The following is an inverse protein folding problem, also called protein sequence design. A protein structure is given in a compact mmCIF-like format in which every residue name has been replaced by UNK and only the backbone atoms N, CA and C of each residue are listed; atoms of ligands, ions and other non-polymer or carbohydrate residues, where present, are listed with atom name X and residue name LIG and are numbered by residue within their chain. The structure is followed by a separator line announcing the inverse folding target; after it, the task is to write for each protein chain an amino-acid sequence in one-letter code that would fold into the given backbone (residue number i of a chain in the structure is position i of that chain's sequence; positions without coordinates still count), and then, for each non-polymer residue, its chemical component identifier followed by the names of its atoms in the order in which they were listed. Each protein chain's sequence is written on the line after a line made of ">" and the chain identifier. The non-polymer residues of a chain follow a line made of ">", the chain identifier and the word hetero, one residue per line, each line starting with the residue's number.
data_IF_627298985108
#
_entry.id   IF_627298985108
#
_cell.length_a   1.000
_cell.length_b   1.000
_cell.length_c   1.000
_cell.angle_alpha   90.00
_cell.angle_beta   90.00
_cell.angle_gamma   90.00
#
_symmetry.space_group_name_H-M   'P 1'
#
loop_
_entity.id
_entity.type
_entity.pdbx_description
1 polymer ?
#
# COMPACT_ATOMS: atom_id res chain seq x y z
N UNK A 1 15.60 0.87 26.58
CA UNK A 1 13.92 0.57 27.10
C UNK A 1 13.84 -0.36 26.12
N UNK A 2 12.90 -1.33 27.01
CA UNK A 2 12.52 -1.95 25.94
C UNK A 2 10.34 -2.34 25.78
N UNK A 3 10.59 -1.47 25.02
CA UNK A 3 8.78 -1.48 24.75
C UNK A 3 8.89 -0.66 23.28
N UNK A 4 7.18 -1.00 22.53
CA UNK A 4 7.06 -0.50 21.37
C UNK A 4 5.98 -0.56 21.92
N UNK A 5 5.21 0.63 20.41
CA UNK A 5 3.74 0.83 19.91
C UNK A 5 3.16 0.41 19.28
N UNK A 6 2.67 -0.05 19.04
CA UNK A 6 1.47 -0.80 17.94
C UNK A 6 0.62 -0.59 17.19
N UNK A 7 -0.07 -0.48 16.08
CA UNK A 7 -1.38 -0.26 15.93
C UNK A 7 -1.35 1.08 15.75
N UNK A 8 -3.33 1.50 16.43
CA UNK A 8 -3.68 2.45 16.06
C UNK A 8 -3.35 3.49 17.69
N UNK A 9 -2.66 2.34 18.55
CA UNK A 9 -1.73 3.29 19.51
C UNK A 9 -0.65 4.13 19.37
N UNK A 10 0.05 3.59 17.89
CA UNK A 10 0.97 4.67 17.29
C UNK A 10 0.67 5.60 16.01
N UNK A 11 -0.13 5.17 15.14
CA UNK A 11 -0.78 5.90 14.25
C UNK A 11 -1.90 5.56 13.78
N UNK A 12 -3.05 6.14 13.63
CA UNK A 12 -4.50 6.48 13.55
C UNK A 12 -4.85 7.08 12.07
N UNK A 13 -5.46 6.14 11.15
CA UNK A 13 -6.39 6.56 9.70
C UNK A 13 -7.62 5.79 10.11
N UNK A 14 -8.27 7.02 9.17
CA UNK A 14 -9.51 6.36 9.31
C UNK A 14 -10.41 4.88 8.92
N UNK A 15 -11.30 4.72 9.38
CA UNK A 15 -11.40 2.92 9.58
C UNK A 15 -11.62 2.64 8.44
N UNK A 16 -12.18 3.56 7.13
CA UNK A 16 -12.33 2.96 5.67
C UNK A 16 -10.81 2.22 4.92
N UNK A 17 -11.44 1.10 4.72
CA UNK A 17 -10.73 0.09 4.40
C UNK A 17 -9.84 -0.85 4.94
N UNK A 18 -9.67 -0.61 6.75
CA UNK A 18 -9.68 -1.09 7.70
C UNK A 18 -8.29 -1.14 7.99
N UNK A 19 -7.02 0.38 7.74
CA UNK A 19 -6.06 0.13 7.93
C UNK A 19 -4.99 -0.02 8.95
N UNK A 20 -5.76 0.24 10.40
CA UNK A 20 -5.54 -0.21 11.57
C UNK A 20 -5.48 -1.71 11.74
N UNK A 21 -5.72 -2.75 11.09
CA UNK A 21 -5.28 -4.22 10.80
C UNK A 21 -3.53 -4.22 10.88
N UNK A 22 -3.35 -3.50 9.28
CA UNK A 22 -2.23 -3.71 8.57
C UNK A 22 -1.00 -2.66 9.63
N UNK A 23 -1.76 -1.65 10.01
CA UNK A 23 -0.59 -1.33 11.05
C UNK A 23 -0.02 -1.96 12.10
N UNK A 24 -1.24 -2.70 12.79
CA UNK A 24 -0.79 -4.00 13.53
C UNK A 24 -0.05 -4.44 12.82
N UNK A 25 -0.22 -5.14 12.26
CA UNK A 25 0.61 -6.41 11.29
C UNK A 25 2.06 -5.81 10.72
N UNK A 26 1.93 -4.85 10.32
CA UNK A 26 3.17 -4.02 10.06
C UNK A 26 4.03 -3.93 11.48
N UNK A 27 3.61 -2.98 12.53
CA UNK A 27 4.49 -3.13 13.45
C UNK A 27 5.02 -4.22 13.96
N UNK A 28 3.93 -5.23 14.50
CA UNK A 28 4.06 -6.56 14.65
C UNK A 28 5.53 -7.27 14.07
N UNK A 29 5.67 -7.21 12.80
CA UNK A 29 6.24 -7.82 11.73
C UNK A 29 8.02 -7.25 12.17
N UNK A 30 7.75 -5.86 12.31
CA UNK A 30 9.13 -5.30 13.09
C UNK A 30 9.82 -5.48 14.27
N UNK A 31 8.23 -5.83 15.11
CA UNK A 31 8.58 -5.84 16.32
C UNK A 31 9.38 -7.37 16.82
N UNK A 32 8.50 -8.25 15.98
CA UNK A 32 9.13 -9.76 16.42
C UNK A 32 10.31 -9.45 15.36
N UNK A 33 11.30 -8.99 14.37
CA UNK A 33 12.12 -9.10 13.86
C UNK A 33 13.18 -8.29 14.53
N UNK A 34 12.99 -7.60 15.47
CA UNK A 34 13.67 -6.65 16.72
C UNK A 34 14.02 -7.70 17.73
N UNK A 35 13.11 -8.40 18.09
CA UNK A 35 13.35 -9.52 19.24
C UNK A 35 13.87 -10.54 18.87
N UNK A 36 13.73 -11.07 17.29
CA UNK A 36 14.56 -12.12 17.03
C UNK A 36 16.16 -12.08 16.72
N UNK A 37 16.58 -10.69 16.18
CA UNK A 37 17.60 -10.02 16.26
C UNK A 37 18.49 -9.95 17.44
N UNK A 38 17.93 -9.24 18.95
CA UNK A 38 18.46 -9.00 19.87
C UNK A 38 18.57 -10.45 20.96
N UNK A 39 17.70 -11.43 20.62
CA UNK A 39 17.86 -12.94 20.58
C UNK A 39 19.38 -13.52 20.37
N UNK A 40 19.17 -13.33 19.07
CA UNK A 40 20.64 -13.44 18.77
C UNK A 40 21.67 -13.03 19.02
N UNK A 41 21.84 -11.77 20.00
CA UNK A 41 22.35 -10.99 20.43
C UNK A 41 23.03 -9.86 19.19
N UNK A 42 22.10 -10.08 18.34
CA UNK A 42 23.15 -8.32 17.31
C UNK A 42 22.42 -7.15 18.19
N UNK A 43 23.21 -5.60 17.47
CA UNK A 43 23.17 -4.73 17.97
C UNK A 43 22.23 -4.27 17.30
N UNK A 44 20.64 -3.93 17.98
CA UNK A 44 19.98 -3.66 17.41
C UNK A 44 19.15 -2.19 17.12
N UNK A 45 20.06 -1.23 17.45
CA UNK A 45 19.68 0.16 18.03
C UNK A 45 19.68 0.74 16.58
N UNK A 46 20.41 0.82 14.98
CA UNK A 46 20.10 1.01 13.82
C UNK A 46 18.99 0.22 13.43
N UNK A 47 18.59 -0.91 13.82
CA UNK A 47 16.98 -1.59 13.27
C UNK A 47 16.42 -0.62 13.78
N UNK A 48 16.00 -0.39 15.02
CA UNK A 48 14.72 0.02 15.76
C UNK A 48 14.75 1.37 14.70
N UNK A 49 15.78 2.49 14.50
CA UNK A 49 15.58 3.66 13.69
C UNK A 49 15.18 3.54 12.48
N UNK A 50 15.44 2.58 11.96
CA UNK A 50 14.93 1.99 10.58
C UNK A 50 14.14 1.85 10.18
N UNK A 51 13.17 0.61 11.39
CA UNK A 51 12.21 0.09 11.33
C UNK A 51 10.96 1.28 11.84
N UNK A 52 11.14 2.15 12.55
CA UNK A 52 10.70 3.48 12.73
C UNK A 52 10.14 4.38 11.73
N UNK A 53 11.25 4.41 11.09
CA UNK A 53 11.19 5.19 9.87
C UNK A 53 10.35 4.78 8.48
N UNK A 54 10.52 3.36 8.53
CA UNK A 54 9.53 2.45 7.44
C UNK A 54 8.41 2.74 7.78
N UNK A 55 8.08 2.48 8.86
CA UNK A 55 6.85 2.13 9.48
C UNK A 55 5.56 3.64 9.47
N UNK A 56 6.58 4.63 9.59
CA UNK A 56 6.35 5.77 9.46
C UNK A 56 5.97 6.68 8.17
N UNK A 57 6.88 5.81 7.47
CA UNK A 57 6.82 6.20 6.17
C UNK A 57 5.66 5.44 5.51
N UNK A 58 5.33 4.19 5.80
CA UNK A 58 4.61 3.36 5.35
C UNK A 58 3.09 4.09 5.63
N UNK A 59 2.78 5.15 6.79
CA UNK A 59 1.89 5.77 7.06
C UNK A 59 1.31 6.83 6.16
N UNK A 60 2.53 7.67 6.40
CA UNK A 60 2.74 8.41 5.39
C UNK A 60 2.33 8.51 3.78
N UNK A 61 2.53 6.62 3.33
CA UNK A 61 2.19 6.57 2.06
C UNK A 61 0.23 5.92 1.44
N UNK A 62 0.04 5.69 3.09
CA UNK A 62 -1.35 5.52 2.87
C UNK A 62 -2.69 6.92 3.45
N UNK A 63 -2.08 7.30 3.51
CA UNK A 63 -2.41 9.27 4.29
C UNK A 63 -3.15 9.61 3.32
N UNK A 64 -2.97 9.87 1.49
CA UNK A 64 -3.46 10.51 0.82
C UNK A 64 -5.00 9.42 0.35
N UNK A 65 -4.66 8.52 0.67
CA UNK A 65 -5.90 7.84 0.33
C UNK A 65 -7.57 8.22 0.85
N UNK A 66 -7.05 9.14 2.65
CA UNK A 66 -8.06 9.63 3.09
C UNK A 66 -7.96 11.16 3.42
N UNK A 67 -6.76 11.37 2.90
CA UNK A 67 -6.90 13.33 3.12
C UNK A 67 -7.66 13.81 2.46
N UNK A 68 -8.60 15.08 2.13
CA UNK A 68 -9.64 15.02 1.30
C UNK A 68 -10.57 14.43 0.45
N UNK A 69 -10.69 13.36 1.14
CA UNK A 69 -11.47 11.83 -0.29
C UNK A 69 -12.51 11.68 -0.10
N UNK A 70 -13.41 11.96 1.19
CA UNK A 70 -14.80 11.85 1.60
C UNK A 70 -15.70 12.59 0.38
N UNK A 71 -15.33 13.13 -0.58
CA UNK A 71 -16.03 14.33 -1.19
C UNK A 71 -15.99 13.04 -2.45
N UNK A 72 -15.51 11.70 -2.93
CA UNK A 72 -15.73 11.13 -3.65
C UNK A 72 -16.70 10.02 -3.76
N UNK A 73 -17.05 9.66 -2.53
CA UNK A 73 -17.72 8.48 -1.93
C UNK A 73 -19.20 8.90 -2.35
N UNK A 74 -19.72 10.03 -2.45
CA UNK A 74 -21.03 10.00 -3.37
C UNK A 74 -20.90 10.38 -4.81
N UNK A 75 -19.75 9.78 -5.43
CA UNK A 75 -19.97 10.14 -6.75
C UNK A 75 -19.32 8.88 -7.74
N UNK A 76 -20.68 8.21 -8.80
CA UNK A 76 -20.79 7.44 -9.24
C UNK A 76 -19.95 6.99 -10.11
N UNK A 77 -19.20 7.83 -10.45
CA UNK A 77 -17.95 7.96 -11.76
C UNK A 77 -16.33 7.74 -11.23
N UNK A 78 -16.31 8.34 -9.95
CA UNK A 78 -15.03 8.81 -9.37
C UNK A 78 -14.92 7.47 -8.29
N UNK A 79 -15.63 7.55 -7.33
CA UNK A 79 -15.41 6.38 -6.99
C UNK A 79 -15.30 5.03 -7.07
N UNK A 80 -15.61 4.22 -8.07
CA UNK A 80 -15.30 3.47 -8.47
C UNK A 80 -13.44 3.47 -9.00
N UNK A 81 -13.63 4.26 -10.05
CA UNK A 81 -12.22 4.34 -10.38
C UNK A 81 -11.05 5.13 -9.06
N UNK A 82 -11.47 5.06 -8.00
CA UNK A 82 -10.72 5.25 -7.15
C UNK A 82 -10.05 3.76 -6.28
N UNK A 83 -11.47 3.09 -6.01
CA UNK A 83 -11.34 2.05 -5.30
C UNK A 83 -10.45 0.74 -6.35
N UNK A 84 -10.20 0.70 -8.18
CA UNK A 84 -9.77 0.38 -8.48
C UNK A 84 -7.90 0.48 -8.31
N UNK A 85 -7.95 2.17 -8.41
CA UNK A 85 -6.46 2.51 -7.75
C UNK A 85 -5.95 1.91 -6.41
N UNK A 86 -6.87 2.16 -5.90
CA UNK A 86 -6.32 2.18 -4.27
C UNK A 86 -6.28 0.38 -3.95
N UNK A 87 -7.10 -0.17 -4.11
CA UNK A 87 -6.47 -1.66 -4.29
C UNK A 87 -5.55 -2.12 -4.76
N UNK A 88 -5.40 -1.39 -6.17
CA UNK A 88 -4.05 -2.03 -7.42
C UNK A 88 -2.84 -1.35 -6.66
N UNK A 89 -2.49 -0.24 -6.06
CA UNK A 89 -1.80 0.42 -5.03
C UNK A 89 -1.33 -0.63 -4.04
N UNK A 90 -2.00 -0.84 -3.32
CA UNK A 90 -1.96 -1.83 -1.77
C UNK A 90 -1.74 -3.17 -2.58
N UNK A 91 -2.68 -3.41 -3.19
CA UNK A 91 -2.13 -5.49 -3.44
C UNK A 91 -1.22 -5.33 -4.41
N UNK A 92 -0.87 -4.27 -4.87
CA UNK A 92 0.64 -4.17 -5.76
C UNK A 92 2.00 -4.50 -5.54
N UNK A 93 1.72 -3.55 -4.42
CA UNK A 93 3.28 -3.13 -4.00
C UNK A 93 3.03 -3.81 -2.48
N UNK A 94 1.97 -3.17 -1.25
CA UNK A 94 2.43 -3.54 0.32
C UNK A 94 1.96 -4.92 -0.07
N UNK A 95 0.57 -5.30 0.07
CA UNK A 95 0.64 -7.17 0.03
C UNK A 95 1.23 -8.00 -0.20
N UNK A 96 2.41 -7.21 -1.66
CA UNK A 96 3.13 -8.25 -2.31
C UNK A 96 4.70 -8.37 -1.12
N UNK A 97 4.48 -7.15 -0.61
CA UNK A 97 6.30 -7.47 0.25
C UNK A 97 5.96 -8.30 1.45
N UNK A 98 4.55 -7.73 2.21
CA UNK A 98 3.57 -8.46 3.48
C UNK A 98 3.82 -10.20 3.05
N UNK A 99 3.18 -10.70 2.40
CA UNK A 99 2.68 -11.66 1.78
C UNK A 99 3.99 -12.68 1.46
N UNK A 100 4.83 -12.08 1.06
CA UNK A 100 6.69 -12.82 0.41
C UNK A 100 7.28 -12.54 2.00
N UNK A 101 6.90 -11.44 3.02
CA UNK A 101 7.48 -11.66 4.01
C UNK A 101 8.55 -10.96 4.55
N UNK A 102 8.77 -9.98 3.16
CA UNK A 102 9.48 -9.04 3.06
C UNK A 102 9.82 -7.69 3.44
N UNK A 103 8.89 -7.16 4.27
CA UNK A 103 9.00 -6.01 4.89
C UNK A 103 10.00 -5.55 5.77
N UNK A 104 10.40 -6.18 6.28
CA UNK A 104 11.75 -6.12 7.07
C UNK A 104 13.08 -6.19 6.20
N UNK A 105 12.83 -7.21 4.98
CA UNK A 105 14.68 -7.39 3.93
C UNK A 105 14.76 -6.06 3.73
N UNK A 106 15.78 -5.52 4.46
CA UNK A 106 16.56 -4.09 3.71
C UNK A 106 17.45 -4.48 2.59
N UNK A 107 17.22 -5.66 1.96
CA UNK A 107 18.17 -6.05 0.62
C UNK A 107 17.30 -5.75 -0.26
N UNK A 108 16.22 -6.49 -0.01
CA UNK A 108 14.94 -6.42 -1.31
C UNK A 108 14.37 -4.58 -1.66
N UNK A 109 14.03 -3.95 -0.13
CA UNK A 109 13.44 -2.70 -0.04
C UNK A 109 14.66 -1.99 -0.48
N UNK A 110 15.41 -1.99 -0.66
CA UNK A 110 16.97 -1.03 -0.97
C UNK A 110 17.20 -1.53 -2.64
N UNK A 111 17.34 -2.47 -3.08
CA UNK A 111 17.07 -2.72 -4.34
C UNK A 111 15.94 -2.23 -5.31
N UNK A 112 14.88 -2.16 -4.61
CA UNK A 112 13.10 -1.67 -5.08
C UNK A 112 12.96 -0.09 -4.88
N UNK A 113 13.59 0.57 -4.58
CA UNK A 113 14.21 1.74 -3.84
C UNK A 113 13.21 2.89 -4.91
N UNK A 114 13.62 2.87 -6.22
CA UNK A 114 13.19 3.81 -7.43
C UNK A 114 11.62 3.51 -7.36
N UNK A 115 11.57 2.26 -7.88
CA UNK A 115 10.20 1.33 -8.31
C UNK A 115 8.73 1.79 -7.03
N UNK A 116 9.47 1.78 -5.33
CA UNK A 116 8.62 1.90 -4.31
C UNK A 116 8.69 3.19 -4.03
N UNK A 117 9.24 4.45 -4.66
CA UNK A 117 8.86 5.66 -5.00
C UNK A 117 8.41 6.18 -6.20
N UNK A 118 8.64 5.55 -6.89
CA UNK A 118 7.61 5.91 -8.72
C UNK A 118 6.40 5.48 -7.82
N UNK A 119 6.08 4.20 -7.60
CA UNK A 119 4.81 3.82 -7.06
C UNK A 119 4.08 4.78 -5.72
N UNK A 120 4.63 5.21 -5.24
CA UNK A 120 4.37 5.95 -4.17
C UNK A 120 4.03 7.73 -4.96
N UNK A 121 4.67 8.43 -5.70
CA UNK A 121 4.62 9.31 -6.63
C UNK A 121 3.32 9.55 -7.29
N UNK A 122 3.21 8.38 -8.04
CA UNK A 122 1.90 8.34 -8.75
C UNK A 122 0.72 8.11 -7.90
N UNK A 123 0.85 7.25 -6.85
CA UNK A 123 -0.61 7.48 -6.07
C UNK A 123 -0.80 8.67 -5.85
N UNK A 124 0.27 9.50 -4.95
CA UNK A 124 -0.03 10.74 -4.82
C UNK A 124 -0.71 11.62 -5.81
N UNK A 125 -0.32 11.48 -7.30
CA UNK A 125 -0.46 12.29 -8.00
C UNK A 125 -2.00 11.77 -8.47
N UNK A 126 -2.11 10.80 -8.53
CA UNK A 126 -3.51 9.84 -9.05
C UNK A 126 -4.95 10.39 -7.54
N UNK A 127 -3.77 10.03 -6.25
CA UNK A 127 -5.05 11.09 -5.31
C UNK A 127 -5.68 12.42 -5.65
N UNK A 128 -4.81 13.27 -6.08
CA UNK A 128 -4.55 14.60 -6.14
C UNK A 128 -5.46 14.53 -7.32
N UNK A 129 -5.51 13.94 -8.76
CA UNK A 129 -6.32 13.60 -9.78
C UNK A 129 -7.74 13.39 -9.28
N UNK A 130 -8.15 12.48 -8.93
CA UNK A 130 -9.13 12.13 -8.08
C UNK A 130 -10.17 12.84 -7.66
N UNK A 131 -9.30 13.69 -6.75
CA UNK A 131 -10.02 14.92 -5.74
C UNK A 131 -10.45 16.12 -6.77
N UNK A 132 -9.49 16.58 -7.78
CA UNK A 132 -10.14 17.17 -8.54
C UNK A 132 -10.90 17.30 -9.49
N UNK A 133 -11.29 15.92 -10.41
CA UNK A 133 -12.12 15.22 -10.71
C UNK A 133 -13.67 15.08 -10.32
N UNK A 134 -13.58 14.67 -9.06
CA UNK A 134 -14.38 15.23 -7.93
C UNK A 134 -15.61 16.36 -7.72
N UNK A 135 -14.84 17.14 -8.14
CA UNK A 135 -15.04 19.11 -7.95
C UNK A 135 -15.92 18.94 -9.37
N UNK A 136 -15.41 19.12 -10.27
CA UNK A 136 -15.85 18.77 -11.45
C UNK A 136 -16.97 17.60 -12.22
N UNK A 137 -17.10 16.98 -11.75
CA UNK A 137 -18.03 15.84 -11.88
C UNK A 137 -19.29 16.56 -11.29
N UNK A 138 -20.45 15.93 -12.76
CA UNK A 138 -21.49 15.68 -12.71
C UNK A 138 -22.62 15.13 -11.44
N UNK A 139 -21.83 14.23 -11.17
CA UNK A 139 -22.43 12.97 -10.24
C UNK A 139 -23.64 12.43 -10.42
N UNK A 140 -23.52 11.73 -12.23
CA UNK A 140 -24.87 11.63 -12.20
C UNK A 140 -25.55 9.91 -11.62
N UNK A 141 -26.38 10.02 -11.45
CA UNK A 141 -27.18 8.81 -10.91
C UNK A 141 -26.83 7.74 -11.95
N UNK A 142 -26.16 6.55 -11.48
CA UNK A 142 -25.52 5.26 -12.19
C UNK A 142 -26.36 4.06 -11.41
N UNK A 143 -27.49 2.93 -12.71
CA UNK A 143 -28.13 2.61 -11.87
C UNK A 143 -27.22 1.06 -12.28
N UNK A 144 -25.72 0.96 -12.41
CA UNK A 144 -24.89 -0.21 -12.43
C UNK A 144 -24.09 0.18 -11.61
N UNK A 145 -24.01 -1.30 -10.66
CA UNK A 145 -22.69 -0.94 -10.20
C UNK A 145 -21.32 -1.55 -10.50
N UNK A 146 -20.28 -1.73 -10.29
CA UNK A 146 -19.19 -1.54 -11.40
C UNK A 146 -18.80 -3.36 -10.72
N UNK A 147 -18.52 -4.24 -11.03
CA UNK A 147 -18.38 -5.77 -11.17
C UNK A 147 -16.86 -6.21 -11.42
N UNK A 148 -16.47 -5.67 -10.01
CA UNK A 148 -14.64 -6.10 -9.93
C UNK A 148 -14.20 -7.42 -10.37
N UNK A 149 -14.96 -8.10 -10.83
CA UNK A 149 -14.92 -9.57 -10.78
C UNK A 149 -14.80 -9.81 -12.12
N UNK A 150 -15.67 -8.97 -12.93
CA UNK A 150 -15.25 -8.90 -14.52
C UNK A 150 -13.71 -8.49 -14.97
N UNK A 151 -13.17 -7.56 -14.18
CA UNK A 151 -11.98 -7.05 -14.49
C UNK A 151 -10.60 -7.96 -14.54
N UNK A 152 -10.43 -9.22 -15.08
CA UNK A 152 -9.79 -10.18 -15.12
C UNK A 152 -7.98 -9.84 -14.94
N UNK A 153 -7.54 -8.86 -14.99
CA UNK A 153 -6.51 -8.39 -14.63
C UNK A 153 -6.33 -7.86 -13.17
N UNK A 154 -7.18 -7.65 -12.36
CA UNK A 154 -7.84 -6.96 -11.19
C UNK A 154 -7.77 -8.36 -10.94
N UNK A 155 -8.46 -8.86 -10.88
CA UNK A 155 -8.31 -10.42 -10.64
C UNK A 155 -7.29 -11.21 -10.30
N UNK A 156 -6.54 -11.12 -11.39
CA UNK A 156 -5.27 -11.95 -11.46
C UNK A 156 -4.68 -11.20 -10.45
N UNK A 157 -3.80 -9.84 -10.38
CA UNK A 157 -3.61 -9.13 -9.29
C UNK A 157 -3.79 -9.55 -8.02
N UNK A 158 -4.85 -9.67 -7.92
CA UNK A 158 -5.24 -10.40 -6.21
C UNK A 158 -4.78 -11.73 -5.96
N UNK A 159 -5.14 -12.81 -6.80
CA UNK A 159 -4.66 -13.94 -7.00
C UNK A 159 -3.10 -14.40 -6.61
N UNK A 160 -2.37 -13.66 -7.07
CA UNK A 160 -0.97 -13.75 -7.27
C UNK A 160 -0.14 -13.17 -5.87
N UNK A 161 -1.22 -12.61 -4.89
CA UNK A 161 -0.85 -12.08 -3.80
C UNK A 161 -0.36 -13.76 -2.99
N UNK A 162 -1.04 -15.16 -3.57
CA UNK A 162 -0.63 -16.68 -2.90
C UNK A 162 0.58 -16.58 -3.59
N UNK A 163 1.24 -16.50 -4.73
CA UNK A 163 2.30 -17.11 -5.24
C UNK A 163 3.28 -17.18 -4.56
N UNK A 164 4.36 -17.97 -4.40
CA UNK A 164 5.34 -18.11 -3.88
C UNK A 164 6.81 -17.85 -4.64
N UNK A 165 6.88 -16.57 -4.02
CA UNK A 165 8.25 -15.69 -4.75
C UNK A 165 9.97 -16.30 -3.94
N UNK A 166 10.76 -16.08 -4.91
CA UNK A 166 12.04 -16.11 -4.30
C UNK A 166 12.59 -14.40 -4.93
N UNK A 167 13.42 -13.53 -4.35
CA UNK A 167 13.86 -12.35 -4.63
C UNK A 167 13.86 -12.04 -5.91
N UNK A 168 14.36 -12.70 -6.69
CA UNK A 168 14.30 -11.78 -7.80
C UNK A 168 13.30 -12.11 -8.69
N UNK A 169 12.41 -12.49 -8.39
CA UNK A 169 11.13 -13.07 -8.77
C UNK A 169 10.07 -11.84 -8.55
N UNK A 170 10.16 -11.50 -7.01
CA UNK A 170 9.35 -10.40 -6.29
C UNK A 170 9.91 -9.18 -6.46
N UNK A 171 11.22 -8.92 -7.00
CA UNK A 171 12.04 -7.90 -7.52
C UNK A 171 10.63 -7.63 -8.62
N UNK A 172 10.80 -8.39 -9.77
CA UNK A 172 10.43 -8.36 -10.93
C UNK A 172 9.15 -8.45 -11.53
N UNK A 173 8.46 -9.14 -10.00
CA UNK A 173 6.86 -8.30 -9.62
C UNK A 173 6.45 -7.49 -9.38
N UNK A 174 7.02 -6.53 -8.95
CA UNK A 174 6.95 -5.55 -8.45
C UNK A 174 7.11 -4.38 -9.50
N UNK A 175 8.54 -4.78 -10.15
CA UNK A 175 8.59 -3.52 -11.51
C UNK A 175 7.54 -3.96 -12.60
N UNK A 176 6.74 -5.49 -12.70
CA UNK A 176 5.73 -5.06 -13.51
C UNK A 176 4.23 -4.67 -12.87
N UNK A 177 3.74 -4.73 -11.83
CA UNK A 177 3.14 -4.51 -10.66
C UNK A 177 3.31 -2.42 -10.57
N UNK A 178 4.25 -1.84 -10.60
CA UNK A 178 4.42 -0.43 -10.89
C UNK A 178 4.53 -0.07 -12.52
N UNK A 179 4.85 -1.19 -13.62
CA UNK A 179 4.56 -0.85 -14.87
C UNK A 179 2.75 -0.70 -15.15
N UNK A 180 2.37 -1.32 -14.28
CA UNK A 180 0.65 -1.76 -14.55
C UNK A 180 0.12 -0.88 -14.02
N UNK A 181 0.64 0.11 -12.78
CA UNK A 181 0.09 0.86 -11.80
C UNK A 181 0.57 2.34 -13.11
N UNK A 182 1.53 2.38 -13.95
CA UNK A 182 1.65 3.53 -14.95
C UNK A 182 0.76 3.39 -16.19
N UNK A 183 0.35 2.34 -16.79
CA UNK A 183 -0.74 2.02 -17.65
C UNK A 183 -1.81 2.54 -17.05
N UNK A 184 -2.36 2.06 -15.83
CA UNK A 184 -3.35 2.31 -15.25
C UNK A 184 -3.75 3.67 -15.37
N UNK A 185 -2.66 4.53 -14.73
CA UNK A 185 -2.94 6.31 -14.64
C UNK A 185 -3.14 7.06 -15.84
N UNK A 186 -2.71 6.14 -16.97
CA UNK A 186 -2.80 6.88 -18.16
C UNK A 186 -4.14 6.41 -19.07
N UNK A 187 -4.81 6.06 -18.45
CA UNK A 187 -6.53 5.60 -18.93
C UNK A 187 -7.44 6.49 -18.17
N UNK A 188 -6.88 7.22 -16.69
CA UNK A 188 -7.82 7.59 -16.20
C UNK A 188 -7.77 9.22 -16.12
#
# INVERSE_FOLDING_TARGET
>A
ERWAITGEAGVFLDPFYSPGSDFIAISNTYITELISKETAGEHIAPYVKLYEQMYLSFYDSMLPLYLDQYRIFGDPRVLPVKVLWDYTYYWGILCQLFYQRRLADIGVLGGLRAELGNALALNKAIQTLLRSWSLVSSKPNHPVMLDQAQLAWFAALNRSLLDQLDRPALSQRIRANVAQMQALAREI
#
